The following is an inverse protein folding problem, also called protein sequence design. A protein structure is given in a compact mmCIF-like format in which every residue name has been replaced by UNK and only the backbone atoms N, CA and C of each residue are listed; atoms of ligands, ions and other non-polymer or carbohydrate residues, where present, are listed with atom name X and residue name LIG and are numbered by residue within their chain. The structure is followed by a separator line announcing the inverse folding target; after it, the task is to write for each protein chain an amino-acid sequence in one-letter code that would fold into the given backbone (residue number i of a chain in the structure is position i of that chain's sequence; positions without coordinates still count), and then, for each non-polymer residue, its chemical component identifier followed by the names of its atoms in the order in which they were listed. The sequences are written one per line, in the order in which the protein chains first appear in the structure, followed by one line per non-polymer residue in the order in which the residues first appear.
data_IF_376045716780
#
_entry.id   IF_376045716780
#
_cell.length_a   1.000
_cell.length_b   1.000
_cell.length_c   1.000
_cell.angle_alpha   90.00
_cell.angle_beta   90.00
_cell.angle_gamma   90.00
#
_symmetry.space_group_name_H-M   'P 1'
#
loop_
_entity.id
_entity.type
_entity.pdbx_description
1 polymer ?
#
# COMPACT_ATOMS: atom_id res chain seq x y z
N UNK A 1 -11.25 10.96 17.78
CA UNK A 1 -9.84 11.13 17.40
C UNK A 1 -9.89 9.98 16.63
N UNK A 2 -10.00 9.62 15.27
CA UNK A 2 -9.99 8.48 14.79
C UNK A 2 -8.19 8.04 14.19
N UNK A 3 -7.93 7.56 14.95
CA UNK A 3 -6.26 7.01 14.90
C UNK A 3 -5.58 6.53 13.40
N UNK A 4 -4.84 7.10 12.60
CA UNK A 4 -4.84 6.76 10.68
C UNK A 4 -4.42 5.75 10.57
N UNK A 5 -4.13 4.68 11.52
CA UNK A 5 -4.24 2.66 11.58
C UNK A 5 -5.18 2.56 11.26
N UNK A 6 -6.74 3.05 11.49
CA UNK A 6 -7.78 2.35 11.61
C UNK A 6 -8.29 2.28 9.69
N UNK A 7 -7.88 2.78 8.98
CA UNK A 7 -8.25 2.70 7.48
C UNK A 7 -7.25 1.29 6.67
N UNK A 8 -6.26 1.15 7.60
CA UNK A 8 -5.71 -0.28 6.78
C UNK A 8 -6.30 -1.59 7.20
N UNK A 9 -7.03 -1.60 8.24
CA UNK A 9 -7.95 -2.91 8.73
C UNK A 9 -8.89 -3.66 7.79
N UNK A 10 -8.48 -4.42 6.55
CA UNK A 10 -9.81 -4.83 6.17
C UNK A 10 -9.98 -6.01 6.98
N UNK A 11 -11.19 -5.54 7.74
CA UNK A 11 -12.53 -6.38 8.59
C UNK A 11 -13.13 -7.50 6.79
N UNK A 12 -12.80 -8.54 6.72
CA UNK A 12 -13.98 -9.34 5.77
C UNK A 12 -15.15 -9.75 6.96
N UNK A 13 -16.30 -8.74 6.55
CA UNK A 13 -17.56 -9.28 7.60
C UNK A 13 -18.43 -10.11 6.35
N UNK A 14 -18.36 -11.29 6.94
CA UNK A 14 -18.87 -12.29 6.08
C UNK A 14 -20.87 -12.52 7.23
N UNK A 15 -21.67 -12.08 6.10
CA UNK A 15 -23.08 -11.87 6.90
C UNK A 15 -23.91 -13.49 6.56
N UNK A 16 -24.44 -14.64 7.29
CA UNK A 16 -24.92 -15.55 7.54
C UNK A 16 -26.27 -15.61 7.96
N UNK A 17 -27.31 -14.83 7.22
CA UNK A 17 -28.83 -14.33 7.51
C UNK A 17 -28.80 -13.71 8.54
N UNK A 18 -29.92 -13.78 9.62
CA UNK A 18 -30.00 -12.74 10.49
C UNK A 18 -29.63 -13.05 11.85
N UNK A 19 -28.54 -14.52 12.21
CA UNK A 19 -27.86 -14.73 12.82
C UNK A 19 -26.53 -14.52 13.46
N UNK A 20 -25.54 -14.49 12.24
CA UNK A 20 -24.13 -14.69 12.17
C UNK A 20 -23.28 -13.89 11.79
N UNK A 21 -22.71 -12.94 12.24
CA UNK A 21 -21.80 -12.24 11.90
C UNK A 21 -20.05 -12.64 12.07
N UNK A 22 -19.06 -13.02 10.89
CA UNK A 22 -18.06 -13.49 11.24
C UNK A 22 -17.22 -12.25 10.56
N UNK A 23 -16.46 -11.73 11.00
CA UNK A 23 -15.21 -10.64 11.24
C UNK A 23 -13.83 -11.25 11.20
N UNK A 24 -13.25 -11.42 10.08
CA UNK A 24 -12.15 -11.86 9.40
C UNK A 24 -11.03 -10.77 9.20
N UNK A 25 -9.93 -10.42 10.33
CA UNK A 25 -9.10 -9.92 10.69
C UNK A 25 -7.76 -10.58 9.90
N UNK A 26 -7.25 -10.12 8.70
CA UNK A 26 -5.99 -10.85 8.09
C UNK A 26 -4.86 -10.31 8.88
N UNK A 27 -3.92 -11.09 9.31
CA UNK A 27 -2.43 -10.67 10.30
C UNK A 27 -1.52 -11.27 9.45
N UNK A 28 -0.15 -10.60 9.81
CA UNK A 28 1.04 -10.99 9.20
C UNK A 28 1.89 -11.85 10.24
N UNK A 29 2.11 -12.84 9.41
CA UNK A 29 3.13 -13.47 10.50
C UNK A 29 4.95 -13.00 10.72
N UNK A 30 5.44 -12.46 11.62
CA UNK A 30 6.63 -12.03 11.81
C UNK A 30 7.49 -13.51 11.39
N UNK A 31 8.87 -13.13 10.63
CA UNK A 31 10.12 -13.84 10.50
C UNK A 31 10.38 -14.45 12.00
N UNK A 32 10.70 -13.64 12.91
CA UNK A 32 11.22 -13.84 14.41
C UNK A 32 9.81 -15.32 15.18
N UNK A 33 8.76 -15.57 14.73
CA UNK A 33 7.99 -16.60 14.99
C UNK A 33 8.83 -17.74 15.32
N UNK A 34 9.28 -18.23 13.87
CA UNK A 34 9.94 -19.42 13.70
C UNK A 34 11.05 -19.69 15.17
N UNK A 35 12.20 -18.70 15.32
CA UNK A 35 12.45 -18.56 16.62
C UNK A 35 11.81 -18.97 18.09
N UNK A 36 10.52 -18.59 17.94
CA UNK A 36 9.73 -19.13 19.25
C UNK A 36 8.99 -19.98 19.22
N UNK A 37 8.73 -20.84 17.80
CA UNK A 37 8.24 -21.68 17.69
C UNK A 37 9.48 -23.10 18.00
N UNK A 38 10.70 -22.87 17.63
CA UNK A 38 11.63 -23.67 17.94
C UNK A 38 12.03 -24.20 20.11
N UNK A 39 11.13 -22.73 20.59
CA UNK A 39 12.02 -22.92 21.70
C UNK A 39 10.40 -22.73 22.82
N UNK A 40 9.02 -22.97 22.19
CA UNK A 40 8.16 -22.73 22.76
C UNK A 40 7.85 -24.52 23.18
N UNK A 41 7.67 -24.73 24.09
CA UNK A 41 6.66 -26.28 24.26
C UNK A 41 5.71 -26.73 24.43
N UNK A 42 4.70 -25.66 24.43
CA UNK A 42 3.74 -25.78 24.13
C UNK A 42 2.74 -24.32 23.51
N UNK A 43 1.82 -24.32 23.77
CA UNK A 43 1.16 -22.90 23.12
C UNK A 43 0.68 -22.22 23.68
N UNK A 44 0.85 -22.66 25.36
CA UNK A 44 0.42 -21.32 26.49
C UNK A 44 2.09 -20.57 26.52
N UNK A 45 2.97 -20.78 26.16
CA UNK A 45 4.50 -20.55 26.34
C UNK A 45 4.63 -19.33 24.93
N UNK A 46 3.74 -19.36 24.44
CA UNK A 46 3.87 -18.41 22.93
C UNK A 46 2.53 -17.44 23.27
N UNK A 47 1.55 -17.37 23.78
CA UNK A 47 0.76 -16.33 24.15
C UNK A 47 1.90 -14.92 24.68
N UNK A 48 1.39 -13.86 24.10
CA UNK A 48 2.00 -12.52 24.31
C UNK A 48 3.68 -11.74 23.87
N UNK A 49 4.21 -13.79 23.10
CA UNK A 49 5.46 -13.52 22.65
C UNK A 49 5.22 -12.83 20.86
N UNK A 50 3.87 -14.03 20.24
CA UNK A 50 3.66 -13.30 19.21
C UNK A 50 2.75 -12.40 19.06
N UNK A 51 3.66 -11.39 18.23
CA UNK A 51 3.19 -9.73 18.35
C UNK A 51 2.73 -9.96 16.08
N UNK A 52 1.60 -9.93 15.56
CA UNK A 52 1.41 -9.88 14.25
C UNK A 52 2.19 -8.38 13.37
N UNK A 53 2.74 -8.58 12.62
CA UNK A 53 2.80 -7.55 11.50
C UNK A 53 1.52 -6.43 11.43
N UNK A 54 1.60 -5.23 11.33
CA UNK A 54 0.50 -4.57 10.82
C UNK A 54 0.73 -4.07 9.06
N UNK A 55 -0.16 -4.49 8.48
CA UNK A 55 0.00 -3.75 6.94
C UNK A 55 0.49 -2.58 6.75
N UNK A 56 1.42 -2.38 5.95
CA UNK A 56 1.69 -0.45 5.84
C UNK A 56 0.57 0.32 5.32
N UNK A 57 0.41 1.28 5.76
CA UNK A 57 -0.56 2.34 5.64
C UNK A 57 0.22 3.11 4.07
N UNK A 58 -0.30 3.43 3.16
CA UNK A 58 -0.54 4.07 2.09
C UNK A 58 -1.66 4.84 1.70
N UNK A 59 -1.33 6.08 1.10
CA UNK A 59 -2.20 7.18 1.20
C UNK A 59 -1.50 7.65 -0.08
N UNK A 60 -2.18 8.17 -1.38
CA UNK A 60 -2.62 8.59 -2.34
C UNK A 60 -2.89 9.61 -2.32
N UNK A 61 -1.81 10.79 -2.89
CA UNK A 61 -2.57 12.09 -3.46
C UNK A 61 -4.29 12.08 -4.25
N UNK A 62 -4.75 13.29 -4.20
CA UNK A 62 -6.09 13.12 -5.13
C UNK A 62 -5.42 13.37 -5.98
N UNK A 63 -6.35 13.06 -7.68
CA UNK A 63 -5.82 12.96 -9.08
C UNK A 63 -5.55 14.33 -9.30
N UNK A 64 -4.86 14.83 -10.28
CA UNK A 64 -4.33 16.15 -10.65
C UNK A 64 -4.80 15.66 -12.34
N UNK A 65 -5.70 17.38 -12.81
CA UNK A 65 -6.16 16.95 -13.92
C UNK A 65 -5.48 17.93 -14.78
N UNK A 66 -4.95 17.53 -15.65
CA UNK A 66 -4.66 18.36 -16.89
C UNK A 66 -5.36 18.34 -18.31
N UNK A 67 -6.14 19.37 -18.92
CA UNK A 67 -6.99 18.82 -19.97
C UNK A 67 -5.64 19.01 -21.41
N UNK A 68 -5.95 18.03 -22.29
CA UNK A 68 -4.71 18.03 -23.53
C UNK A 68 -5.29 18.42 -24.50
N UNK A 69 -6.77 19.21 -24.92
CA UNK A 69 -7.51 19.32 -25.86
C UNK A 69 -7.74 17.67 -26.52
N UNK A 70 -9.13 18.09 -26.86
CA UNK A 70 -9.83 17.24 -27.45
C UNK A 70 -10.61 16.17 -26.21
N UNK A 71 -11.23 15.37 -26.81
CA UNK A 71 -11.72 14.27 -25.72
C UNK A 71 -10.92 13.62 -24.81
N UNK A 72 -9.35 13.98 -24.65
CA UNK A 72 -8.79 13.74 -23.17
C UNK A 72 -8.47 14.45 -22.26
N UNK A 73 -7.82 13.82 -21.37
CA UNK A 73 -7.38 14.91 -19.76
C UNK A 73 -5.60 13.74 -19.44
N UNK A 74 -4.95 14.02 -19.08
CA UNK A 74 -3.83 14.02 -18.09
C UNK A 74 -4.44 13.80 -16.31
N UNK A 75 -4.19 12.54 -16.57
CA UNK A 75 -4.43 12.26 -14.87
C UNK A 75 -3.05 11.77 -14.29
N UNK A 76 -2.77 12.45 -13.06
CA UNK A 76 -1.64 12.39 -12.35
C UNK A 76 -2.17 11.60 -11.30
N UNK A 77 -1.53 10.68 -10.59
CA UNK A 77 -1.47 10.07 -9.48
C UNK A 77 -0.19 9.81 -8.68
N UNK A 78 0.02 10.47 -7.32
CA UNK A 78 1.19 10.43 -6.45
C UNK A 78 0.86 9.55 -4.96
N UNK A 79 2.10 8.80 -4.95
CA UNK A 79 2.16 8.31 -3.61
C UNK A 79 1.94 9.45 -2.35
N UNK A 80 1.29 9.80 -1.18
CA UNK A 80 1.18 10.81 -0.48
C UNK A 80 1.97 10.64 0.90
N UNK A 81 1.64 9.21 1.27
CA UNK A 81 2.43 8.44 2.07
C UNK A 81 2.58 7.55 2.15
N UNK A 82 3.52 6.90 2.82
CA UNK A 82 3.50 5.00 2.73
C UNK A 82 4.27 5.14 4.53
N UNK A 83 4.03 4.14 5.20
CA UNK A 83 4.29 4.00 6.59
C UNK A 83 4.55 2.77 6.96
N UNK A 84 5.52 1.79 7.28
CA UNK A 84 5.90 0.93 7.88
C UNK A 84 5.52 0.50 9.59
N UNK A 85 4.59 -0.15 9.75
CA UNK A 85 4.27 -0.54 11.43
C UNK A 85 5.10 -0.43 12.02
N UNK A 86 6.26 -1.99 11.37
CA UNK A 86 7.45 -2.84 12.08
C UNK A 86 8.39 -2.56 11.10
N UNK A 87 9.75 -2.24 11.26
CA UNK A 87 10.59 -2.76 10.40
C UNK A 87 11.32 -3.44 11.12
N UNK A 88 11.14 -4.82 9.81
CA UNK A 88 12.28 -5.61 10.17
C UNK A 88 13.30 -6.41 10.64
N UNK A 89 14.33 -5.59 11.20
CA UNK A 89 15.32 -5.65 11.73
C UNK A 89 15.65 -5.98 12.59
N UNK A 90 16.96 -6.51 13.08
CA UNK A 90 17.58 -7.47 14.13
C UNK A 90 18.09 -6.35 15.26
N UNK A 91 18.52 -5.24 15.03
CA UNK A 91 18.89 -3.75 15.05
C UNK A 91 18.06 -2.49 15.28
N UNK A 92 17.92 -2.54 16.83
CA UNK A 92 16.71 -1.30 16.65
C UNK A 92 17.31 0.21 16.37
N UNK A 93 18.59 0.35 16.62
CA UNK A 93 19.05 1.48 16.78
C UNK A 93 18.96 2.04 14.62
N UNK A 94 19.25 0.72 14.01
CA UNK A 94 19.01 0.72 12.33
C UNK A 94 17.70 0.34 12.45
N UNK A 95 16.73 0.25 12.73
CA UNK A 95 15.56 -0.17 12.77
C UNK A 95 14.95 1.76 12.82
N UNK A 96 15.33 2.26 14.05
CA UNK A 96 15.24 3.57 14.25
C UNK A 96 15.81 4.48 12.82
N UNK A 97 16.80 4.22 12.68
CA UNK A 97 17.95 5.51 11.40
C UNK A 97 16.67 4.89 10.38
N UNK A 98 16.37 3.99 9.83
CA UNK A 98 15.55 3.74 8.60
C UNK A 98 14.42 4.36 8.31
N UNK A 99 13.61 4.17 9.97
CA UNK A 99 12.25 4.98 10.18
C UNK A 99 12.62 6.68 9.61
N UNK A 100 13.41 6.70 10.79
CA UNK A 100 13.80 8.57 10.48
C UNK A 100 14.53 8.72 9.04
N UNK A 101 15.02 8.20 8.12
CA UNK A 101 14.99 8.78 6.87
C UNK A 101 13.75 8.25 6.10
N UNK A 102 12.57 7.56 6.56
CA UNK A 102 11.50 7.31 5.50
C UNK A 102 10.45 8.06 6.11
N UNK A 103 10.89 9.06 7.12
CA UNK A 103 10.23 10.31 7.44
C UNK A 103 10.18 10.98 6.73
N UNK A 104 11.69 11.32 6.20
CA UNK A 104 11.65 12.78 5.46
C UNK A 104 11.52 12.12 3.64
N UNK A 105 11.88 10.72 3.69
CA UNK A 105 11.73 10.36 2.40
C UNK A 105 11.46 8.77 2.26
N UNK A 106 9.81 9.03 2.40
CA UNK A 106 9.37 7.10 2.17
C UNK A 106 9.37 6.51 0.95
N UNK A 107 9.93 7.03 -0.03
CA UNK A 107 10.31 6.71 -1.61
C UNK A 107 11.59 5.85 -1.72
N UNK A 108 12.43 6.22 -0.26
CA UNK A 108 13.29 5.29 0.07
C UNK A 108 13.01 3.75 0.21
N UNK A 109 11.87 3.55 0.63
CA UNK A 109 11.31 2.03 1.62
C UNK A 109 10.78 1.55 -0.10
N UNK A 110 9.90 2.23 -1.13
CA UNK A 110 9.26 1.98 -2.57
C UNK A 110 10.77 0.99 -2.95
N UNK A 111 10.44 -0.86 -3.38
CA UNK A 111 10.93 -1.07 -4.46
C UNK A 111 10.46 -1.13 -5.54
N UNK A 112 9.20 -1.33 -5.82
CA UNK A 112 8.50 -1.61 -6.99
C UNK A 112 6.71 -0.73 -6.53
N UNK A 113 6.28 0.09 -7.49
CA UNK A 113 5.19 0.97 -7.78
C UNK A 113 4.27 0.91 -8.84
N UNK A 114 3.32 0.05 -9.02
CA UNK A 114 2.55 0.31 -10.36
C UNK A 114 1.01 0.91 -10.01
N UNK A 115 0.17 1.11 -11.65
CA UNK A 115 -1.19 1.72 -11.35
C UNK A 115 -1.75 1.17 -12.19
N UNK A 116 -2.48 0.62 -12.04
CA UNK A 116 -4.14 0.28 -12.80
C UNK A 116 -4.85 1.39 -13.36
N UNK A 117 -5.25 1.99 -14.11
CA UNK A 117 -5.65 3.46 -14.20
C UNK A 117 -7.29 2.78 -14.75
N UNK A 118 -8.12 1.83 -14.71
CA UNK A 118 -9.19 1.74 -15.00
C UNK A 118 -9.64 0.51 -14.83
N UNK A 119 -9.21 0.12 -13.13
CA UNK A 119 -9.59 -0.94 -12.13
C UNK A 119 -10.93 -0.95 -11.88
N UNK A 120 -11.26 -2.29 -12.68
CA UNK A 120 -12.85 -2.90 -12.79
C UNK A 120 -13.04 -3.08 -11.13
N UNK A 121 -12.74 -3.38 -10.27
CA UNK A 121 -12.60 -3.78 -8.86
C UNK A 121 -12.79 -5.00 -8.23
N UNK A 122 -12.35 -5.89 -10.02
CA UNK A 122 -12.35 -7.46 -9.29
C UNK A 122 -10.45 -7.58 -9.53
N UNK A 123 -9.74 -7.29 -10.51
CA UNK A 123 -8.63 -7.76 -11.18
C UNK A 123 -7.86 -6.68 -11.43
N UNK A 124 -6.51 -6.78 -10.83
CA UNK A 124 -5.66 -5.93 -10.80
C UNK A 124 -4.71 -6.01 -12.01
N UNK A 125 -4.39 -4.63 -12.89
CA UNK A 125 -3.99 -4.76 -14.39
C UNK A 125 -3.10 -3.75 -14.30
N UNK A 126 -1.68 -4.01 -14.11
CA UNK A 126 -0.47 -2.63 -14.34
C UNK A 126 -0.47 -2.29 -15.66
N UNK A 127 -0.90 -0.90 -15.94
CA UNK A 127 -0.98 -0.51 -16.92
C UNK A 127 0.28 0.47 -16.71
N UNK A 128 0.98 0.85 -15.80
CA UNK A 128 2.04 1.67 -15.43
C UNK A 128 3.04 1.37 -14.06
N UNK A 129 4.20 0.79 -14.25
CA UNK A 129 4.71 0.64 -13.07
C UNK A 129 5.86 1.33 -13.42
N UNK A 130 7.20 1.26 -12.46
CA UNK A 130 8.17 1.86 -11.92
C UNK A 130 9.09 0.96 -10.83
N UNK A 131 10.20 0.52 -10.77
CA UNK A 131 11.38 0.12 -10.13
C UNK A 131 12.13 1.00 -9.49
N UNK A 132 12.61 0.70 -8.45
CA UNK A 132 13.71 1.41 -7.59
C UNK A 132 14.81 1.05 -8.45
N UNK A 133 16.12 1.75 -8.83
CA UNK A 133 17.43 1.63 -9.49
C UNK A 133 18.36 0.85 -8.57
N UNK A 134 19.22 -0.09 -8.82
CA UNK A 134 20.06 -1.03 -8.98
C UNK A 134 21.42 -0.78 -9.22
N UNK A 135 22.12 -0.99 -8.05
CA UNK A 135 23.65 -0.81 -7.95
C UNK A 135 24.29 0.42 -8.39
N UNK A 136 25.08 1.04 -9.29
CA UNK A 136 25.45 2.84 -9.50
C UNK A 136 24.42 3.38 -9.83
N UNK A 137 22.85 3.03 -10.25
CA UNK A 137 22.19 3.58 -10.17
C UNK A 137 20.84 3.70 -9.07
N UNK A 138 20.96 3.49 -8.11
CA UNK A 138 20.37 3.26 -7.18
C UNK A 138 19.08 4.48 -6.66
N UNK A 139 18.08 5.08 -7.70
CA UNK A 139 17.43 5.67 -7.33
C UNK A 139 16.15 5.84 -7.25
N UNK A 140 15.79 6.29 -6.20
CA UNK A 140 13.89 5.99 -5.15
C UNK A 140 13.37 6.31 -6.92
N UNK A 141 12.03 5.01 -6.78
CA UNK A 141 11.18 5.43 -7.65
C UNK A 141 10.27 6.72 -7.72
N UNK A 142 10.10 7.13 -8.87
CA UNK A 142 9.23 8.98 -9.27
C UNK A 142 8.02 8.48 -8.02
N UNK A 143 7.79 9.87 -7.75
CA UNK A 143 6.74 10.29 -6.44
C UNK A 143 5.53 10.18 -7.35
N UNK A 144 5.32 10.14 -8.66
CA UNK A 144 4.10 10.57 -9.48
C UNK A 144 4.16 9.69 -10.14
N UNK A 145 3.00 9.43 -10.79
CA UNK A 145 2.63 8.62 -12.06
C UNK A 145 1.64 9.47 -13.11
N UNK A 146 1.69 9.34 -14.67
CA UNK A 146 0.74 10.31 -15.38
C UNK A 146 0.13 9.11 -16.38
N UNK A 147 -0.67 9.30 -17.07
CA UNK A 147 -1.53 8.68 -17.80
C UNK A 147 -2.70 9.68 -19.11
N UNK A 148 -3.05 9.38 -19.76
CA UNK A 148 -4.04 10.26 -20.81
C UNK A 148 -5.11 9.16 -20.85
N UNK A 149 -6.32 10.24 -20.49
CA UNK A 149 -7.81 8.97 -20.17
C UNK A 149 -8.84 9.98 -20.76
N UNK A 150 -9.54 8.97 -21.63
CA UNK A 150 -10.68 9.16 -22.02
C UNK A 150 -11.52 10.35 -21.35
N UNK A 151 -12.42 11.62 -21.72
CA UNK A 151 -13.31 12.26 -21.26
C UNK A 151 -14.50 11.31 -21.37
N UNK A 152 -15.55 12.17 -20.38
CA UNK A 152 -16.76 11.40 -19.71
C UNK A 152 -16.73 10.26 -19.39
N UNK A 153 -16.56 9.99 -18.63
CA UNK A 153 -16.54 8.98 -17.37
C UNK A 153 -15.78 9.10 -15.76
N UNK A 154 -16.14 8.54 -15.12
CA UNK A 154 -15.66 8.27 -13.80
C UNK A 154 -13.92 7.19 -14.09
N UNK A 155 -13.27 7.06 -13.61
CA UNK A 155 -12.44 5.90 -13.36
C UNK A 155 -12.18 5.78 -12.44
N UNK A 156 -11.78 4.28 -11.58
CA UNK A 156 -11.87 3.94 -10.62
C UNK A 156 -9.89 3.97 -11.17
N UNK A 157 -9.33 3.94 -9.78
CA UNK A 157 -7.62 3.68 -10.02
C UNK A 157 -7.60 2.91 -9.03
N UNK A 158 -6.67 1.83 -8.87
CA UNK A 158 -5.82 0.84 -7.73
C UNK A 158 -4.09 0.99 -8.02
N UNK A 159 -3.35 1.49 -6.70
CA UNK A 159 -2.18 1.43 -6.84
C UNK A 159 -1.61 0.36 -5.80
N UNK A 160 -0.65 -0.65 -6.04
CA UNK A 160 0.39 -1.05 -5.33
C UNK A 160 1.56 -0.69 -5.52
N UNK A 161 1.38 -1.14 -3.91
CA UNK A 161 3.59 -0.55 -3.81
C UNK A 161 3.83 -1.80 -3.17
N UNK A 162 5.19 -2.26 -3.80
CA UNK A 162 6.13 -3.28 -2.72
C UNK A 162 7.33 -2.13 -1.91
N UNK A 163 7.41 -2.45 -0.64
CA UNK A 163 9.06 -1.86 -0.12
C UNK A 163 10.17 -3.03 -0.61
N UNK A 164 11.19 -2.59 0.17
CA UNK A 164 12.34 -3.45 0.05
C UNK A 164 12.53 -4.64 1.38
N UNK A 165 11.74 -4.57 1.97
CA UNK A 165 11.39 -5.78 3.11
C UNK A 165 10.12 -6.51 2.37
N UNK A 166 9.54 -6.35 1.19
CA UNK A 166 8.49 -7.38 0.37
C UNK A 166 7.40 -6.86 0.97
N UNK A 167 6.94 -5.95 1.46
CA UNK A 167 5.97 -6.03 1.65
C UNK A 167 5.16 -5.01 1.12
N UNK A 168 3.94 -5.50 0.61
CA UNK A 168 3.09 -5.31 -0.42
C UNK A 168 1.53 -3.99 0.41
N UNK A 169 1.28 -2.86 -0.27
CA UNK A 169 0.49 -1.73 0.19
C UNK A 169 -0.23 -1.66 -1.01
N UNK A 170 -2.08 -1.81 -0.77
CA UNK A 170 -2.63 -1.08 -2.15
C UNK A 170 -3.46 0.09 -1.47
N UNK A 171 -3.56 0.95 -2.60
CA UNK A 171 -5.06 2.23 -2.22
C UNK A 171 -5.65 2.37 -3.77
N UNK A 172 -6.85 2.43 -3.14
CA UNK A 172 -7.90 2.59 -4.30
C UNK A 172 -8.17 4.48 -4.29
N UNK A 173 -8.41 5.12 -5.22
CA UNK A 173 -9.43 6.13 -5.76
C UNK A 173 -9.85 6.87 -7.24
N UNK A 174 -10.56 7.38 -7.05
CA UNK A 174 -11.43 7.36 -8.26
C UNK A 174 -11.42 9.23 -8.79
N UNK A 175 -11.74 9.28 -9.92
CA UNK A 175 -11.62 10.54 -10.62
C UNK A 175 -12.62 10.58 -11.63
N UNK A 176 -13.39 11.49 -12.23
CA UNK A 176 -14.70 11.95 -12.81
C UNK A 176 -13.92 12.88 -13.42
N UNK A 177 -14.04 12.22 -15.15
CA UNK A 177 -13.20 13.25 -16.12
C UNK A 177 -14.74 14.11 -16.70
N UNK A 178 -14.05 15.18 -17.27
CA UNK A 178 -15.03 16.48 -17.47
C UNK A 178 -16.00 15.59 -18.60
N UNK A 179 -17.40 15.73 -18.98
CA UNK A 179 -18.25 15.26 -20.30
C UNK A 179 -17.63 15.89 -21.29
N UNK A 180 -18.01 15.66 -22.94
CA UNK A 180 -17.97 16.45 -23.95
C UNK A 180 -18.81 17.35 -23.79
N UNK A 181 -18.19 18.70 -24.48
CA UNK A 181 -18.96 20.16 -24.14
C UNK A 181 -19.68 20.10 -25.45
#
# INVERSE_FOLDING_TARGET
MRHASDASRREFVYRFGDAETIVIEPRVIPPSIYDYLKRAKDADDMQGQVTFHEKPYLRLTSPKLRSLGGNKSEVSLGLQRYVLSEIPLDDQTQAEQVRAVAKDNYAILIDYWAVDWDYDGATFRSRWQAFRGNGKNLKTVPKTASTALTNGKEYRMMVRVVDVFGNDASAETSVNLPGEK
#
